data_IF_329783041751
#
_entry.id   IF_329783041751
#
_cell.length_a   1.000
_cell.length_b   1.000
_cell.length_c   1.000
_cell.angle_alpha   90.00
_cell.angle_beta   90.00
_cell.angle_gamma   90.00
#
_symmetry.space_group_name_H-M   'P 1'
#
loop_
_entity.id
_entity.type
_entity.pdbx_description
1 polymer ?
#
# COMPACT_ATOMS: atom_id res chain seq x y z
N UNK A 1 -4.84 -13.44 29.42
CA UNK A 1 -4.32 -14.26 28.57
C UNK A 1 -2.89 -13.69 28.14
N UNK A 2 -1.79 -14.00 28.05
CA UNK A 2 -1.02 -14.04 27.17
C UNK A 2 -0.82 -13.67 26.02
N UNK A 3 -0.87 -12.38 25.13
CA UNK A 3 -0.39 -12.53 23.82
C UNK A 3 0.67 -13.24 23.65
N UNK A 4 0.41 -13.72 22.33
CA UNK A 4 1.08 -14.80 22.04
C UNK A 4 2.43 -13.67 21.07
N UNK A 5 3.91 -13.44 21.36
CA UNK A 5 4.34 -12.41 20.86
C UNK A 5 5.11 -12.57 19.69
N UNK A 6 4.43 -12.10 18.35
CA UNK A 6 4.64 -12.39 17.10
C UNK A 6 5.79 -11.74 16.87
N UNK A 7 7.23 -12.30 16.51
CA UNK A 7 7.99 -11.44 15.76
C UNK A 7 7.91 -10.95 14.60
N UNK A 8 8.47 -9.70 14.18
CA UNK A 8 8.09 -8.93 13.26
C UNK A 8 8.02 -9.35 12.06
N UNK A 9 9.18 -10.38 11.51
CA UNK A 9 9.09 -11.47 10.29
C UNK A 9 8.34 -11.86 10.01
N UNK A 10 7.79 -12.89 10.93
CA UNK A 10 6.50 -13.88 11.24
C UNK A 10 5.26 -12.79 10.55
N UNK A 11 4.99 -11.82 11.48
CA UNK A 11 4.03 -11.59 11.49
C UNK A 11 3.68 -10.68 10.26
N UNK A 12 4.60 -9.95 9.69
CA UNK A 12 4.70 -9.13 8.05
C UNK A 12 4.52 -10.57 7.12
N UNK A 13 5.17 -11.62 6.96
CA UNK A 13 5.05 -12.66 6.20
C UNK A 13 3.68 -13.23 6.12
N UNK A 14 2.92 -13.54 6.93
CA UNK A 14 1.95 -14.26 7.24
C UNK A 14 0.34 -12.80 6.50
N UNK A 15 1.51 -11.76 6.33
CA UNK A 15 0.27 -10.53 6.09
C UNK A 15 0.36 -10.73 4.62
N UNK A 16 1.42 -11.45 3.77
CA UNK A 16 1.84 -10.92 2.64
C UNK A 16 0.43 -11.49 1.80
N UNK A 17 -0.08 -13.04 2.14
CA UNK A 17 -0.73 -13.29 1.17
C UNK A 17 -2.15 -12.32 1.03
N UNK A 18 -3.08 -11.85 2.07
CA UNK A 18 -3.93 -11.25 1.64
C UNK A 18 -3.70 -9.96 1.05
N UNK A 19 -2.26 -9.51 1.33
CA UNK A 19 -1.78 -7.95 0.16
C UNK A 19 -1.88 -8.37 -0.55
N UNK A 20 -1.25 -9.53 -1.28
CA UNK A 20 -1.01 -10.10 -2.57
C UNK A 20 -2.58 -10.08 -2.92
N UNK A 21 -3.88 -10.50 -2.48
CA UNK A 21 -5.02 -10.96 -2.40
C UNK A 21 -5.49 -9.43 -2.80
N UNK A 22 -5.29 -8.59 -2.01
CA UNK A 22 -6.07 -7.02 -2.37
C UNK A 22 -5.02 -6.25 -3.62
N UNK A 23 -3.82 -6.63 -3.88
CA UNK A 23 -3.42 -5.70 -4.98
C UNK A 23 -4.40 -6.63 -6.06
N UNK A 24 -4.22 -7.88 -6.75
CA UNK A 24 -5.31 -8.41 -7.44
C UNK A 24 -6.72 -8.23 -7.49
N UNK A 25 -7.07 -7.95 -6.09
CA UNK A 25 -8.54 -7.41 -6.39
C UNK A 25 -8.17 -6.21 -7.04
N UNK A 26 -7.86 -4.94 -6.59
CA UNK A 26 -8.24 -3.43 -6.85
C UNK A 26 -8.01 -3.51 -8.52
N UNK A 27 -7.10 -4.23 -9.04
CA UNK A 27 -6.87 -4.79 -10.09
C UNK A 27 -8.15 -5.07 -11.22
N UNK A 28 -8.52 -5.74 -10.75
CA UNK A 28 -9.72 -6.82 -11.06
C UNK A 28 -9.77 -7.87 -11.48
N UNK A 29 -8.60 -8.60 -11.23
CA UNK A 29 -8.42 -9.74 -11.46
C UNK A 29 -8.95 -10.60 -11.36
N UNK A 30 -9.71 -11.82 -11.91
CA UNK A 30 -10.75 -13.08 -12.01
C UNK A 30 -10.50 -13.99 -10.89
N UNK A 31 -9.07 -13.78 -10.03
CA UNK A 31 -9.04 -14.89 -8.76
C UNK A 31 -8.69 -14.66 -7.89
N UNK A 32 -9.68 -14.64 -6.52
CA UNK A 32 -9.36 -14.29 -5.27
C UNK A 32 -10.20 -13.41 -5.01
N UNK A 33 -11.52 -12.64 -4.63
CA UNK A 33 -11.72 -11.59 -4.01
C UNK A 33 -11.62 -11.53 -2.30
N UNK A 34 -10.51 -10.53 -2.59
CA UNK A 34 -10.36 -10.10 -1.02
C UNK A 34 -11.46 -9.51 -0.40
N UNK A 35 -11.51 -10.55 0.71
CA UNK A 35 -12.96 -10.86 1.37
C UNK A 35 -12.98 -10.16 2.69
N UNK A 36 -13.81 -9.67 3.63
CA UNK A 36 -13.59 -9.43 4.58
C UNK A 36 -12.96 -9.94 5.97
N UNK A 37 -12.91 -11.39 5.65
CA UNK A 37 -12.14 -12.55 6.58
C UNK A 37 -10.72 -12.19 6.20
N UNK A 38 -9.83 -11.64 4.86
CA UNK A 38 -8.59 -11.26 4.36
C UNK A 38 -8.42 -9.97 5.16
N UNK A 39 -9.53 -8.73 4.95
CA UNK A 39 -9.62 -7.41 5.45
C UNK A 39 -9.22 -7.60 7.22
N UNK A 40 -10.55 -8.42 7.99
CA UNK A 40 -9.77 -8.89 9.23
C UNK A 40 -8.66 -9.58 10.25
N UNK A 41 -8.29 -10.08 8.83
CA UNK A 41 -7.10 -10.99 9.42
C UNK A 41 -5.88 -10.02 9.61
N UNK A 42 -6.08 -8.77 8.04
CA UNK A 42 -4.57 -8.00 8.40
C UNK A 42 -5.06 -7.01 9.65
N UNK A 43 -6.10 -6.55 9.25
CA UNK A 43 -6.68 -5.15 10.48
C UNK A 43 -6.14 -6.13 11.89
N UNK A 44 -6.14 -7.39 12.33
CA UNK A 44 -6.10 -7.88 13.14
C UNK A 44 -4.50 -8.01 13.55
N UNK A 45 -3.88 -8.49 12.79
CA UNK A 45 -2.24 -8.32 12.54
C UNK A 45 -1.44 -7.38 13.12
N UNK A 46 -1.74 -6.06 12.35
CA UNK A 46 -1.53 -4.74 12.11
C UNK A 46 -1.50 -4.29 13.34
N UNK A 47 -3.00 -4.24 14.19
CA UNK A 47 -2.81 -3.81 15.46
C UNK A 47 -2.47 -4.57 16.63
N UNK A 48 -2.59 -6.12 16.73
CA UNK A 48 -1.63 -7.23 17.96
C UNK A 48 -0.08 -6.22 17.18
N UNK A 49 0.43 -6.08 16.56
CA UNK A 49 1.94 -5.78 16.36
C UNK A 49 2.53 -4.71 16.63
N UNK A 50 1.14 -3.32 16.44
CA UNK A 50 1.34 -2.23 17.20
C UNK A 50 0.98 -2.22 19.00
N UNK A 51 -0.01 -2.88 19.34
CA UNK A 51 -0.40 -3.16 20.75
C UNK A 51 1.17 -4.06 21.11
N UNK A 52 1.52 -4.45 20.96
CA UNK A 52 2.70 -5.23 21.71
C UNK A 52 4.13 -4.20 22.62
N UNK A 53 4.00 -4.80 23.29
CA UNK A 53 5.28 -3.82 24.64
C UNK A 53 6.23 -3.72 24.21
N UNK A 54 7.45 -2.72 24.84
CA UNK A 54 8.61 -2.76 24.19
C UNK A 54 9.52 -3.38 24.48
N UNK A 55 10.51 -4.12 24.04
CA UNK A 55 11.13 -3.33 22.41
C UNK A 55 10.45 -3.74 21.19
N UNK A 56 8.92 -4.63 21.33
CA UNK A 56 8.25 -5.14 20.35
C UNK A 56 7.28 -4.43 19.60
N UNK A 57 7.19 -2.85 19.78
CA UNK A 57 6.12 -2.39 19.60
C UNK A 57 6.72 -1.87 17.78
N UNK A 58 6.13 -2.20 16.81
CA UNK A 58 6.24 -2.63 15.20
C UNK A 58 5.43 -1.57 14.47
N UNK A 59 5.25 -0.33 14.95
CA UNK A 59 4.15 0.51 14.69
C UNK A 59 5.24 1.56 13.88
N UNK A 60 6.48 1.85 13.98
CA UNK A 60 7.08 2.21 12.95
C UNK A 60 7.03 1.77 11.84
N UNK A 61 8.08 0.44 11.88
CA UNK A 61 8.20 -0.57 11.28
C UNK A 61 7.27 -1.11 10.29
N UNK A 62 6.11 -1.18 10.58
CA UNK A 62 4.51 -1.05 9.82
C UNK A 62 4.06 -0.04 8.72
N UNK A 63 4.54 1.33 9.29
CA UNK A 63 4.38 2.30 8.87
C UNK A 63 5.32 2.69 7.51
N UNK A 64 6.32 2.02 7.77
CA UNK A 64 7.56 1.82 6.44
C UNK A 64 6.80 1.16 5.78
N UNK A 65 6.58 0.12 5.77
CA UNK A 65 6.10 -1.32 5.24
C UNK A 65 4.80 -0.55 4.63
N UNK A 66 4.14 0.23 4.97
CA UNK A 66 2.87 0.43 4.37
C UNK A 66 3.33 1.56 3.04
N UNK A 67 4.38 2.04 3.05
CA UNK A 67 4.99 2.77 2.19
C UNK A 67 5.17 1.97 1.16
N UNK A 68 6.20 0.96 1.38
CA UNK A 68 6.99 -0.19 0.49
C UNK A 68 5.92 -0.87 -0.38
N UNK A 69 4.74 -1.21 0.50
CA UNK A 69 3.32 -1.43 -0.08
C UNK A 69 3.05 -0.98 -1.34
N UNK A 70 2.85 0.59 -1.42
CA UNK A 70 2.00 1.18 -2.00
C UNK A 70 3.20 1.48 -3.51
N UNK A 71 4.56 1.86 -3.08
CA UNK A 71 5.79 1.76 -4.11
C UNK A 71 6.00 0.26 -4.59
N UNK A 72 6.11 -0.75 -4.40
CA UNK A 72 6.17 -1.82 -5.23
C UNK A 72 4.98 -2.26 -6.11
N UNK A 73 3.51 -2.24 -5.87
CA UNK A 73 2.51 -1.56 -6.76
C UNK A 73 2.83 -0.64 -7.73
N UNK A 74 3.13 0.61 -7.67
CA UNK A 74 3.06 1.29 -8.49
C UNK A 74 4.38 0.77 -9.39
N UNK A 75 5.59 0.30 -9.08
CA UNK A 75 6.74 -0.23 -9.78
C UNK A 75 6.35 -1.06 -10.52
N UNK A 76 5.56 -2.16 -9.81
CA UNK A 76 5.40 -3.50 -10.31
C UNK A 76 4.37 -3.53 -11.62
N UNK A 77 3.06 -2.81 -11.22
CA UNK A 77 1.95 -2.89 -11.97
C UNK A 77 1.95 -1.26 -13.26
N UNK A 78 1.76 -0.38 -12.13
CA UNK A 78 1.04 0.95 -13.09
C UNK A 78 2.35 1.51 -13.67
N UNK A 79 3.45 1.43 -13.89
CA UNK A 79 4.57 1.75 -14.79
C UNK A 79 5.18 1.02 -15.58
N UNK A 80 4.23 -0.56 -15.25
CA UNK A 80 4.85 -1.04 -16.48
C UNK A 80 3.71 -0.95 -17.78
N UNK A 81 2.56 -0.55 -17.15
CA UNK A 81 1.16 -0.44 -18.07
C UNK A 81 1.32 1.20 -18.45
N UNK A 82 2.04 1.91 -18.21
CA UNK A 82 2.12 3.09 -18.99
C UNK A 82 3.13 3.27 -19.67
N UNK A 83 4.31 2.20 -19.52
CA UNK A 83 5.63 2.37 -20.44
C UNK A 83 5.03 1.49 -21.07
N UNK A 84 4.25 0.77 -21.65
CA UNK A 84 3.41 -0.44 -22.72
C UNK A 84 3.00 0.82 -23.60
N UNK A 85 1.90 1.90 -22.77
CA UNK A 85 1.31 2.54 -23.98
C UNK A 85 2.22 3.84 -24.19
N UNK A 86 3.32 4.22 -23.80
CA UNK A 86 3.99 5.17 -24.21
C UNK A 86 4.04 5.67 -25.37
N UNK A 87 3.45 5.00 -26.59
CA UNK A 87 3.52 5.49 -28.31
C UNK A 87 2.53 6.24 -28.43
N UNK A 88 1.11 6.53 -27.83
CA UNK A 88 0.33 7.08 -27.74
C UNK A 88 -0.54 7.64 -26.73
N UNK A 89 -0.30 9.00 -27.38
CA UNK A 89 -0.53 10.14 -25.89
C UNK A 89 -1.56 10.18 -25.22
N UNK A 90 -3.21 9.07 -26.46
CA UNK A 90 -4.97 9.44 -25.95
C UNK A 90 -4.56 7.56 -25.44
N UNK A 91 -3.75 6.96 -25.36
CA UNK A 91 -3.71 5.70 -24.73
C UNK A 91 -3.14 5.84 -23.42
N UNK A 92 -2.05 6.58 -23.55
CA UNK A 92 -1.30 6.96 -22.49
C UNK A 92 -1.98 7.78 -21.14
N UNK A 93 -3.01 8.54 -21.36
CA UNK A 93 -3.90 9.19 -20.44
C UNK A 93 -5.20 8.28 -20.30
N UNK A 94 -5.46 7.22 -20.67
CA UNK A 94 -6.30 6.59 -20.37
C UNK A 94 -5.92 5.32 -19.69
N UNK A 95 -4.89 5.05 -19.41
CA UNK A 95 -4.06 3.92 -18.75
C UNK A 95 -3.45 4.69 -17.71
N UNK A 96 -3.35 6.07 -17.69
CA UNK A 96 -3.11 7.11 -16.63
C UNK A 96 -4.27 7.42 -15.67
N UNK A 97 -4.93 7.75 -16.05
CA UNK A 97 -6.40 7.29 -15.08
C UNK A 97 -6.97 6.22 -14.75
N UNK A 98 -6.44 5.59 -15.43
CA UNK A 98 -7.08 3.87 -15.12
C UNK A 98 -6.66 3.78 -13.96
N UNK A 99 -5.12 3.97 -13.37
CA UNK A 99 -4.04 3.29 -12.74
C UNK A 99 -4.15 4.56 -11.79
N UNK A 100 -4.56 5.87 -11.29
CA UNK A 100 -4.95 6.62 -10.84
C UNK A 100 -6.21 5.96 -10.03
N UNK A 101 -7.07 5.78 -10.74
CA UNK A 101 -8.26 4.87 -10.10
C UNK A 101 -8.48 3.53 -9.21
N UNK A 102 -7.30 2.97 -9.77
CA UNK A 102 -6.52 1.84 -8.91
C UNK A 102 -5.83 2.11 -7.79
N UNK A 103 -4.90 2.91 -7.71
CA UNK A 103 -4.27 3.18 -6.70
C UNK A 103 -5.03 3.90 -5.71
N UNK A 104 -6.17 5.23 -5.62
CA UNK A 104 -7.35 5.15 -4.85
C UNK A 104 -8.22 4.07 -4.10
N UNK A 105 -8.17 3.23 -4.71
CA UNK A 105 -8.64 1.90 -4.37
C UNK A 105 -8.00 1.45 -3.27
N UNK A 106 -6.92 1.16 -4.07
CA UNK A 106 -5.75 0.48 -2.69
C UNK A 106 -5.60 1.22 -1.52
N UNK A 107 -5.33 2.83 -1.67
CA UNK A 107 -5.40 3.67 -0.65
C UNK A 107 -6.58 3.46 0.17
N UNK A 108 -7.67 3.35 -0.42
CA UNK A 108 -8.81 3.05 0.55
C UNK A 108 -8.66 1.99 1.62
N UNK A 109 -8.09 0.54 0.88
CA UNK A 109 -7.97 -0.37 1.92
C UNK A 109 -7.45 -0.19 2.62
N UNK A 110 -6.16 -0.26 1.99
CA UNK A 110 -4.66 -0.01 3.20
C UNK A 110 -4.89 0.98 4.09
N UNK A 111 -5.81 2.45 4.07
CA UNK A 111 -6.02 3.57 4.73
C UNK A 111 -6.85 2.90 6.15
N UNK A 112 -7.53 1.45 5.80
CA UNK A 112 -8.15 1.37 7.06
C UNK A 112 -7.13 -0.12 7.56
N UNK A 113 -7.38 -1.07 6.83
CA UNK A 113 -6.33 -1.99 7.47
C UNK A 113 -5.53 -1.39 8.72
N UNK A 114 -3.91 0.01 8.16
CA UNK A 114 -3.10 0.29 8.95
C UNK A 114 -4.19 1.61 9.86
N UNK A 115 -5.00 1.78 9.87
CA UNK A 115 -5.75 2.72 10.78
C UNK A 115 -5.25 2.83 12.40
N UNK A 116 -4.86 2.08 12.65
CA UNK A 116 -4.23 2.09 13.60
C UNK A 116 -3.32 3.43 14.02
N UNK A 117 -2.18 2.69 12.95
CA UNK A 117 -1.20 4.07 13.13
C UNK A 117 -1.77 5.30 12.89
N UNK A 118 -2.61 5.78 11.96
CA UNK A 118 -3.29 7.25 12.10
C UNK A 118 -3.92 7.72 13.29
N UNK A 119 -4.42 6.79 14.22
CA UNK A 119 -4.82 7.20 15.22
C UNK A 119 -3.58 6.80 16.36
N UNK A 120 -2.77 6.23 16.45
CA UNK A 120 -2.00 5.71 17.62
C UNK A 120 -0.51 6.61 17.29
N UNK A 121 -0.23 6.39 16.53
CA UNK A 121 1.61 6.46 15.94
C UNK A 121 1.61 7.78 15.66
N UNK A 122 1.10 7.97 14.09
CA UNK A 122 1.49 9.11 13.51
C UNK A 122 1.35 10.59 14.02
N UNK A 123 0.01 10.91 14.90
CA UNK A 123 0.21 11.77 15.66
C UNK A 123 0.91 12.68 16.72
N UNK A 124 2.16 11.55 16.89
CA UNK A 124 2.84 11.53 17.89
C UNK A 124 4.44 12.04 17.66
N UNK A 125 4.35 11.80 16.41
CA UNK A 125 5.65 11.33 15.67
C UNK A 125 5.85 12.56 14.45
N UNK A 126 5.06 13.76 14.26
CA UNK A 126 5.68 14.28 13.14
C UNK A 126 5.32 13.87 11.09
N UNK A 127 4.77 12.64 11.74
CA UNK A 127 4.75 11.66 10.44
C UNK A 127 3.90 12.16 9.63
N UNK A 128 4.12 12.11 8.11
CA UNK A 128 2.79 12.46 7.41
C UNK A 128 1.71 11.30 7.14
N UNK A 129 0.47 11.58 7.44
CA UNK A 129 -0.46 10.84 6.75
C UNK A 129 0.07 9.86 6.13
N UNK A 130 -1.50 8.39 6.20
CA UNK A 130 -0.93 7.52 4.92
C UNK A 130 -1.40 7.62 3.78
N UNK A 131 -2.35 8.02 3.60
CA UNK A 131 -2.85 9.13 2.82
C UNK A 131 -2.06 9.72 1.91
N UNK A 132 -1.29 10.74 2.73
CA UNK A 132 -0.08 11.98 2.19
C UNK A 132 0.93 10.75 1.34
N UNK A 133 1.21 9.85 2.40
CA UNK A 133 2.31 9.46 1.77
C UNK A 133 2.14 8.37 0.40
N UNK A 134 1.07 7.81 0.59
CA UNK A 134 0.19 6.92 -1.07
C UNK A 134 0.06 8.42 -2.07
N UNK A 135 -0.20 9.54 -1.69
CA UNK A 135 -0.30 10.52 -2.50
C UNK A 135 1.46 11.11 -3.55
N UNK A 136 2.03 11.20 -2.34
CA UNK A 136 3.59 11.78 -2.38
C UNK A 136 3.84 10.49 -3.30
N UNK A 137 3.96 8.91 -3.23
CA UNK A 137 4.62 7.93 -3.86
C UNK A 137 4.03 7.90 -5.02
N UNK A 138 2.44 8.09 -5.40
CA UNK A 138 2.31 8.15 -7.02
C UNK A 138 2.70 9.45 -7.39
N UNK A 139 2.53 10.41 -6.93
CA UNK A 139 3.04 11.90 -7.95
C UNK A 139 4.68 11.66 -7.94
N UNK A 140 5.74 11.09 -7.17
CA UNK A 140 6.83 10.83 -7.37
C UNK A 140 7.47 9.95 -8.18
N UNK A 141 6.88 8.82 -8.73
CA UNK A 141 7.00 7.74 -9.31
C UNK A 141 6.68 7.67 -10.62
N UNK A 142 5.57 8.20 -10.51
CA UNK A 142 5.00 8.35 -11.78
C UNK A 142 5.06 10.02 -12.54
N UNK A 143 5.01 11.12 -11.73
CA UNK A 143 5.25 12.46 -12.38
C UNK A 143 6.78 11.81 -13.42
N UNK A 144 7.82 11.54 -12.31
CA UNK A 144 9.13 11.65 -11.95
C UNK A 144 9.47 11.13 -13.75
N UNK A 145 8.95 9.67 -14.04
CA UNK A 145 9.25 9.49 -14.34
C UNK A 145 8.37 8.99 -16.27
N UNK A 146 7.43 9.79 -16.15
CA UNK A 146 6.58 10.85 -17.33
C UNK A 146 7.49 12.14 -17.84
N UNK A 147 8.08 12.62 -16.63
CA UNK A 147 9.51 13.88 -17.22
C UNK A 147 10.23 13.54 -17.41
N UNK A 148 10.89 12.60 -17.36
CA UNK A 148 12.34 12.10 -17.82
C UNK A 148 12.63 11.77 -19.32
N UNK A 149 11.05 11.49 -20.03
CA UNK A 149 10.65 11.43 -21.23
C UNK A 149 10.47 11.99 -22.08
N UNK A 150 9.85 13.67 -21.25
CA UNK A 150 9.43 14.83 -21.97
C UNK A 150 10.66 15.61 -21.89
N UNK A 151 12.04 15.22 -22.61
CA UNK A 151 12.75 16.19 -22.99
C UNK A 151 12.47 17.02 -24.28
N UNK A 152 11.89 18.22 -23.52
CA UNK A 152 11.84 19.35 -25.00
C UNK A 152 12.99 19.93 -25.72
#
# INVERSE_FOLDING_TARGET
MEHETNDFEQGWDDMQPSITKLKRFVEGLPESSFDASDYMMLYTSVYRMCIQKPPRNYSRQLYNKYGEVIEDYINSTALSALRENHDDEYMLLQELVKRWSTHKKMVKYLSKIFHYLEYSFIPFRSLAPLKEVSLACFRDLVYNKLQLKVKL
#
